data_IF_722093335576
#
_entry.id   IF_722093335576
#
_cell.length_a   1.000
_cell.length_b   1.000
_cell.length_c   1.000
_cell.angle_alpha   90.00
_cell.angle_beta   90.00
_cell.angle_gamma   90.00
#
_symmetry.space_group_name_H-M   'P 1'
#
loop_
_entity.id
_entity.type
_entity.pdbx_description
1 polymer ?
#
# COMPACT_ATOMS: atom_id res chain seq x y z
N UNK A 1 -12.73 -3.15 11.54
CA UNK A 1 -12.90 -3.39 10.11
C UNK A 1 -13.64 -2.66 9.40
N UNK A 2 -14.77 -3.15 8.16
CA UNK A 2 -15.97 -2.57 7.55
C UNK A 2 -16.01 -1.22 6.78
N UNK A 3 -14.80 -0.44 6.64
CA UNK A 3 -14.77 0.11 5.78
C UNK A 3 -14.57 -0.54 4.56
N UNK A 4 -15.69 0.53 3.87
CA UNK A 4 -15.78 0.15 2.01
C UNK A 4 -14.67 0.62 1.20
N UNK A 5 -14.29 0.04 0.42
CA UNK A 5 -13.37 0.61 -0.44
C UNK A 5 -14.17 0.50 -1.78
N UNK A 6 -14.31 1.43 -2.22
CA UNK A 6 -14.75 1.53 -4.21
C UNK A 6 -13.57 1.37 -5.33
N UNK A 7 -13.59 0.64 -5.99
CA UNK A 7 -13.21 -0.03 -6.98
C UNK A 7 -14.14 -0.19 -8.65
N UNK A 8 -13.25 -0.13 -9.49
CA UNK A 8 -13.93 -0.42 -10.78
C UNK A 8 -14.49 -2.12 -10.70
N UNK A 9 -13.93 -2.18 -10.15
CA UNK A 9 -14.23 -4.26 -9.82
C UNK A 9 -15.52 -4.60 -8.50
N UNK A 10 -15.96 -3.34 -8.06
CA UNK A 10 -17.35 -2.94 -7.15
C UNK A 10 -16.07 -3.10 -5.84
N UNK A 11 -17.32 -2.98 -4.61
CA UNK A 11 -17.02 -2.49 -3.47
C UNK A 11 -16.10 -3.73 -2.43
N UNK A 12 -14.80 -3.67 -2.58
CA UNK A 12 -14.43 -4.50 -1.00
C UNK A 12 -14.55 -3.57 0.46
N UNK A 13 -14.75 -4.58 1.39
CA UNK A 13 -14.82 -4.37 2.73
C UNK A 13 -13.61 -4.39 3.53
N UNK A 14 -12.75 -3.84 4.69
CA UNK A 14 -12.01 -4.07 5.07
C UNK A 14 -12.46 -5.32 6.60
N UNK A 15 -11.63 -6.10 6.56
CA UNK A 15 -12.00 -7.37 7.56
C UNK A 15 -11.50 -6.40 8.83
N UNK A 16 -11.78 -7.43 10.11
CA UNK A 16 -11.87 -7.30 11.34
C UNK A 16 -10.34 -7.87 11.50
N UNK A 17 -9.14 -6.76 12.01
CA UNK A 17 -8.07 -7.03 12.30
C UNK A 17 -7.96 -7.82 13.77
N UNK A 18 -8.58 -7.41 14.52
CA UNK A 18 -8.45 -7.26 16.10
C UNK A 18 -7.98 -9.20 16.14
N UNK A 19 -7.54 -9.39 17.56
CA UNK A 19 -7.33 -10.94 17.81
C UNK A 19 -8.81 -11.36 18.80
N UNK A 20 -9.74 -11.06 18.14
CA UNK A 20 -11.29 -11.57 18.45
C UNK A 20 -11.48 -12.84 17.99
N UNK A 21 -11.58 -14.31 18.72
CA UNK A 21 -11.47 -15.35 18.03
C UNK A 21 -12.33 -15.75 17.12
N UNK A 22 -13.77 -15.59 16.77
CA UNK A 22 -14.18 -15.27 16.01
C UNK A 22 -14.61 -14.49 14.77
N UNK A 23 -14.28 -12.94 15.10
CA UNK A 23 -14.87 -12.26 14.57
C UNK A 23 -13.53 -11.23 13.84
N UNK A 24 -12.51 -11.68 14.04
CA UNK A 24 -10.95 -11.13 14.01
C UNK A 24 -10.13 -12.37 13.63
N UNK A 25 -9.00 -11.78 13.56
CA UNK A 25 -7.46 -12.78 13.29
C UNK A 25 -7.13 -13.51 14.59
N UNK A 26 -8.11 -13.80 15.84
CA UNK A 26 -7.70 -14.37 17.15
C UNK A 26 -6.77 -15.70 17.07
N UNK A 27 -8.04 -16.41 16.31
CA UNK A 27 -7.68 -18.15 15.80
C UNK A 27 -6.46 -18.31 14.81
N UNK A 28 -5.76 -16.87 14.29
CA UNK A 28 -4.39 -17.42 13.27
C UNK A 28 -3.14 -17.53 14.19
N UNK A 29 -2.54 -18.43 13.78
CA UNK A 29 -0.87 -18.86 14.09
C UNK A 29 0.13 -17.41 13.66
N UNK A 30 1.04 -17.41 13.90
CA UNK A 30 2.05 -16.48 12.99
C UNK A 30 2.52 -17.06 11.51
N UNK A 31 2.25 -18.05 11.81
CA UNK A 31 2.90 -18.74 10.35
C UNK A 31 1.23 -18.10 9.06
N UNK A 32 0.06 -18.53 9.78
CA UNK A 32 -1.06 -18.00 8.93
C UNK A 32 -0.60 -16.50 8.49
N UNK A 33 -0.47 -15.39 9.74
CA UNK A 33 -0.31 -14.36 9.46
C UNK A 33 0.98 -13.62 8.40
N UNK A 34 1.85 -14.61 8.35
CA UNK A 34 3.29 -14.27 7.83
C UNK A 34 2.60 -15.01 5.75
N UNK A 35 2.00 -16.29 6.10
CA UNK A 35 1.78 -16.62 4.61
C UNK A 35 0.43 -15.68 3.97
N UNK A 36 -0.34 -14.95 5.05
CA UNK A 36 -0.85 -13.71 4.11
C UNK A 36 -0.01 -12.74 3.66
N UNK A 37 0.23 -12.21 4.33
CA UNK A 37 1.35 -10.83 4.07
C UNK A 37 2.22 -11.40 2.86
N UNK A 38 2.90 -12.40 3.13
CA UNK A 38 4.12 -12.84 2.14
C UNK A 38 3.39 -13.64 0.79
N UNK A 39 2.10 -13.94 0.75
CA UNK A 39 1.20 -14.76 -0.77
C UNK A 39 0.44 -14.36 -0.68
N UNK A 40 -0.04 -13.74 0.22
CA UNK A 40 -1.91 -13.11 0.01
C UNK A 40 -2.71 -14.38 0.10
N UNK A 41 -2.58 -15.50 0.59
CA UNK A 41 -2.77 -16.67 0.77
C UNK A 41 -3.37 -16.30 2.24
N UNK A 42 -4.87 -17.18 2.24
CA UNK A 42 -5.80 -17.11 3.97
C UNK A 42 -5.22 -18.66 4.49
N UNK A 43 -5.69 -18.45 5.74
CA UNK A 43 -5.64 -19.80 6.88
C UNK A 43 -6.34 -21.22 5.43
N UNK A 44 -7.50 -20.53 4.91
CA UNK A 44 -7.96 -21.61 4.15
C UNK A 44 -7.48 -22.05 2.99
N UNK A 45 -6.26 -21.83 2.88
CA UNK A 45 -6.16 -22.12 1.60
C UNK A 45 -6.01 -20.64 -0.01
N UNK A 46 -7.58 -19.88 0.50
CA UNK A 46 -7.83 -18.94 -0.67
C UNK A 46 -6.89 -17.73 -0.65
N UNK A 47 -7.24 -17.57 -2.07
CA UNK A 47 -6.05 -16.41 -2.44
C UNK A 47 -7.11 -15.06 -1.80
N UNK A 48 -6.11 -13.74 -1.45
CA UNK A 48 -6.90 -12.72 -1.17
C UNK A 48 -6.98 -11.86 -2.18
N UNK A 49 -7.86 -11.37 -2.65
CA UNK A 49 -8.10 -10.34 -3.43
C UNK A 49 -6.64 -9.19 -3.24
N UNK A 50 -5.88 -8.69 -4.33
CA UNK A 50 -5.18 -7.47 -4.35
C UNK A 50 -5.15 -6.50 -3.99
N UNK A 51 -6.62 -6.17 -3.32
CA UNK A 51 -7.13 -4.91 -2.99
C UNK A 51 -6.21 -5.10 -1.90
N UNK A 52 -6.21 -6.38 -0.95
CA UNK A 52 -5.45 -6.37 0.18
C UNK A 52 -3.57 -6.37 -0.39
N UNK A 53 -2.29 -5.64 0.05
CA UNK A 53 -1.64 -4.91 -0.82
C UNK A 53 -0.24 -5.94 -0.38
N UNK A 54 -0.87 -7.07 -0.35
CA UNK A 54 0.37 -8.43 -0.09
C UNK A 54 1.48 -7.89 -1.48
N UNK A 55 1.05 -8.15 -2.55
CA UNK A 55 2.51 -7.32 -3.44
C UNK A 55 3.14 -6.40 -2.68
N UNK A 56 2.94 -5.59 -2.59
CA UNK A 56 3.98 -4.58 -1.09
C UNK A 56 4.79 -5.38 -0.28
N UNK A 57 3.61 -6.38 0.89
CA UNK A 57 3.93 -6.75 1.88
C UNK A 57 4.88 -7.54 2.04
N UNK A 58 4.84 -8.65 0.95
CA UNK A 58 5.70 -9.35 0.66
C UNK A 58 7.27 -8.76 0.92
N UNK A 59 7.57 -7.62 0.69
CA UNK A 59 8.87 -7.17 0.58
C UNK A 59 9.09 -6.63 2.30
N UNK A 60 8.56 -6.61 3.14
CA UNK A 60 8.53 -6.08 4.55
C UNK A 60 9.43 -7.27 5.07
N UNK A 61 10.41 -6.92 5.98
CA UNK A 61 11.12 -7.87 6.47
C UNK A 61 10.39 -9.25 7.56
N UNK A 62 11.31 -10.00 7.84
CA UNK A 62 10.72 -10.40 8.61
C UNK A 62 10.18 -10.70 10.13
N UNK A 63 11.44 -9.59 10.72
CA UNK A 63 11.36 -9.18 11.95
C UNK A 63 9.70 -7.70 12.15
N UNK A 64 10.40 -7.69 11.26
CA UNK A 64 8.87 -6.34 10.99
C UNK A 64 7.81 -6.87 10.67
N UNK A 65 7.46 -8.22 10.15
CA UNK A 65 6.37 -8.43 10.51
C UNK A 65 5.87 -9.57 11.69
N UNK A 66 6.89 -10.12 12.45
CA UNK A 66 6.31 -10.38 13.81
C UNK A 66 6.26 -9.36 14.70
N UNK A 67 6.84 -8.17 14.53
CA UNK A 67 6.34 -6.87 15.33
C UNK A 67 5.36 -6.49 15.28
N UNK A 68 4.67 -6.20 13.90
CA UNK A 68 3.18 -6.17 13.72
C UNK A 68 2.45 -6.79 13.77
N UNK A 69 2.86 -8.35 14.20
CA UNK A 69 1.82 -9.43 14.55
C UNK A 69 1.98 -9.30 15.84
N UNK A 70 2.72 -9.22 17.12
CA UNK A 70 2.89 -9.06 18.13
C UNK A 70 2.31 -7.71 18.58
N UNK A 71 2.26 -6.76 17.98
CA UNK A 71 1.48 -5.30 17.77
C UNK A 71 -0.36 -5.54 17.65
N UNK A 72 -0.65 -6.37 16.58
CA UNK A 72 -2.25 -6.92 16.08
C UNK A 72 -3.04 -7.64 17.46
N UNK A 73 -1.46 -8.39 17.98
CA UNK A 73 -2.26 -9.59 18.98
C UNK A 73 -2.31 -8.32 20.47
N UNK A 74 -2.12 -7.40 20.62
CA UNK A 74 -2.13 -6.78 21.88
C UNK A 74 -3.33 -5.57 21.45
N UNK A 75 -4.05 -5.73 20.83
CA UNK A 75 -5.00 -4.61 20.07
C UNK A 75 -6.18 -4.91 20.84
N UNK A 76 -7.46 -3.99 21.41
CA UNK A 76 -8.71 -4.15 22.08
C UNK A 76 -9.35 -5.38 20.76
N UNK A 77 -10.05 -6.03 22.13
CA UNK A 77 -11.05 -7.07 20.78
C UNK A 77 -12.33 -5.93 20.28
N UNK A 78 -12.45 -6.57 19.24
CA UNK A 78 -13.81 -6.33 18.60
C UNK A 78 -14.54 -7.41 18.15
N UNK A 79 -15.56 -7.66 18.55
CA UNK A 79 -16.83 -8.35 18.08
C UNK A 79 -17.54 -8.47 16.41
N UNK A 80 -17.02 -6.61 15.78
CA UNK A 80 -17.84 -6.49 14.72
C UNK A 80 -17.41 -7.45 13.40
N UNK A 81 -18.61 -8.21 13.04
CA UNK A 81 -18.65 -9.00 12.23
C UNK A 81 -17.72 -8.41 10.68
N UNK A 82 -17.07 -9.35 10.05
CA UNK A 82 -16.78 -8.65 8.68
C UNK A 82 -18.16 -9.30 7.48
N UNK A 83 -17.79 -7.74 6.56
CA UNK A 83 -18.82 -7.49 5.55
C UNK A 83 -18.74 -7.97 4.01
N UNK A 84 -19.46 -9.06 3.58
CA UNK A 84 -19.21 -9.61 2.29
C UNK A 84 -18.54 -8.83 1.47
N UNK A 85 -17.48 -9.33 0.22
CA UNK A 85 -17.73 -8.01 -0.77
C UNK A 85 -18.85 -8.13 -1.80
N UNK A 86 -19.13 -6.49 -2.21
CA UNK A 86 -19.85 -6.39 -3.47
C UNK A 86 -19.27 -5.85 -4.54
N UNK A 87 -19.14 -7.69 -5.76
CA UNK A 87 -18.21 -7.66 -6.61
C UNK A 87 -19.13 -7.47 -7.73
N UNK A 88 -18.59 -6.96 -9.05
CA UNK A 88 -19.66 -7.11 -10.06
C UNK A 88 -19.05 -8.98 -10.37
N UNK A 89 -20.10 -9.07 -11.99
CA UNK A 89 -19.31 -10.47 -12.53
C UNK A 89 -18.44 -9.75 -13.09
N UNK A 90 -17.60 -10.61 -13.46
CA UNK A 90 -17.03 -12.23 -13.04
C UNK A 90 -16.17 -11.84 -11.47
N UNK A 91 -15.71 -10.78 -11.39
CA UNK A 91 -14.49 -10.59 -10.46
C UNK A 91 -14.69 -10.88 -8.63
N UNK A 92 -15.50 -11.33 -8.49
CA UNK A 92 -16.08 -12.29 -7.49
C UNK A 92 -15.68 -13.59 -7.41
N UNK A 93 -15.44 -14.43 -8.42
CA UNK A 93 -14.15 -15.59 -8.35
C UNK A 93 -13.07 -15.74 -7.86
N UNK A 94 -12.91 -16.22 -7.06
CA UNK A 94 -11.58 -16.51 -5.99
C UNK A 94 -10.67 -16.87 -6.84
N UNK A 95 -11.06 -18.16 -8.18
CA UNK A 95 -9.94 -18.61 -9.28
C UNK A 95 -9.03 -17.38 -10.26
N UNK A 96 -10.07 -16.56 -10.34
CA UNK A 96 -8.84 -15.02 -11.13
C UNK A 96 -8.34 -14.71 -10.64
N UNK A 97 -7.96 -14.56 -9.35
CA UNK A 97 -7.03 -13.97 -8.66
C UNK A 97 -5.93 -15.16 -8.69
N UNK A 98 -6.49 -16.05 -8.35
CA UNK A 98 -4.87 -17.64 -9.00
C UNK A 98 -4.09 -17.07 -10.13
N UNK A 99 -4.77 -16.71 -11.32
CA UNK A 99 -4.53 -16.16 -12.29
C UNK A 99 -3.79 -14.88 -12.48
N UNK A 100 -4.45 -14.16 -11.79
CA UNK A 100 -3.98 -12.65 -11.72
C UNK A 100 -2.53 -12.52 -10.96
N UNK A 101 -2.35 -13.58 -9.58
CA UNK A 101 -1.22 -13.56 -9.10
C UNK A 101 -0.31 -14.21 -9.86
N UNK A 102 -0.46 -15.03 -10.73
CA UNK A 102 0.81 -15.70 -11.67
C UNK A 102 1.01 -14.68 -12.84
N UNK A 103 0.38 -13.55 -13.11
CA UNK A 103 0.82 -12.62 -14.25
C UNK A 103 1.37 -11.45 -13.42
N UNK A 104 0.92 -11.21 -12.18
CA UNK A 104 1.82 -9.83 -11.48
C UNK A 104 2.03 -10.33 -9.94
N UNK A 105 2.11 -11.36 -9.81
CA UNK A 105 2.63 -11.20 -8.43
C UNK A 105 4.14 -12.15 -8.10
N UNK A 106 4.71 -11.82 -7.99
CA UNK A 106 6.28 -12.92 -7.56
C UNK A 106 6.47 -11.99 -6.05
N UNK A 107 6.25 -13.48 -5.25
CA UNK A 107 6.49 -13.42 -4.02
C UNK A 107 7.74 -13.29 -3.21
N UNK A 108 7.87 -12.88 -2.52
CA UNK A 108 9.76 -12.73 -1.88
C UNK A 108 10.11 -11.19 -1.72
N UNK A 109 11.22 -11.25 -0.63
CA UNK A 109 11.42 -9.54 -0.36
C UNK A 109 12.55 -8.91 -1.76
N UNK A 110 11.96 -8.04 -2.45
CA UNK A 110 12.76 -7.63 -3.30
C UNK A 110 13.87 -6.98 -2.92
N UNK A 111 13.91 -6.41 -1.65
CA UNK A 111 14.37 -5.87 -0.96
C UNK A 111 15.18 -6.90 0.29
N UNK A 112 16.72 -7.10 0.05
CA UNK A 112 17.46 -8.11 1.09
C UNK A 112 17.19 -7.96 2.44
N UNK A 113 17.12 -8.48 3.52
CA UNK A 113 16.81 -8.32 4.27
C UNK A 113 18.39 -7.82 5.17
N UNK A 114 18.85 -7.37 4.29
CA UNK A 114 20.43 -6.90 5.17
C UNK A 114 19.63 -5.48 5.72
N UNK A 115 20.30 -4.97 6.49
CA UNK A 115 20.04 -3.81 7.30
C UNK A 115 20.14 -2.72 6.29
N UNK A 116 19.53 -1.52 6.06
CA UNK A 116 19.59 -0.58 4.69
C UNK A 116 20.96 0.04 5.17
N UNK A 117 21.70 -0.07 4.03
CA UNK A 117 23.05 0.17 4.30
C UNK A 117 23.36 1.42 3.87
N UNK A 118 22.49 2.09 3.43
CA UNK A 118 21.64 3.33 2.96
C UNK A 118 20.91 4.28 2.89
N UNK A 119 21.00 5.46 3.07
CA UNK A 119 19.33 6.38 3.47
C UNK A 119 18.93 6.06 2.26
N UNK A 120 19.04 5.77 1.00
CA UNK A 120 17.91 5.78 -0.32
C UNK A 120 17.30 4.19 -0.05
N UNK A 121 17.98 3.01 0.57
CA UNK A 121 17.71 1.65 -0.08
C UNK A 121 16.76 1.67 2.10
N UNK A 122 16.95 2.70 2.62
CA UNK A 122 15.78 2.48 3.95
C UNK A 122 14.67 3.08 3.25
N UNK A 123 15.01 4.72 2.54
CA UNK A 123 13.42 5.19 1.88
C UNK A 123 12.78 4.25 0.74
N UNK A 124 13.59 3.46 0.12
CA UNK A 124 12.95 2.35 -1.04
C UNK A 124 11.98 1.30 -0.15
N UNK A 125 12.66 0.96 1.37
CA UNK A 125 11.77 0.30 2.28
C UNK A 125 10.81 0.73 2.27
N UNK A 126 10.73 2.07 3.01
CA UNK A 126 9.52 2.71 3.68
C UNK A 126 8.43 3.00 2.68
N UNK A 127 9.12 3.31 1.21
CA UNK A 127 7.78 3.58 0.29
C UNK A 127 7.56 2.34 -0.71
N UNK A 128 8.23 1.20 -1.14
CA UNK A 128 7.78 -0.04 -2.03
C UNK A 128 7.22 -1.10 -1.01
N UNK A 129 7.60 -1.00 0.87
CA UNK A 129 7.00 -2.16 1.40
C UNK A 129 5.79 -1.88 2.70
N UNK A 130 6.25 -0.98 3.52
CA UNK A 130 5.86 -0.21 4.72
C UNK A 130 4.92 0.89 4.12
N UNK A 131 4.81 1.75 3.40
CA UNK A 131 4.01 2.83 3.19
C UNK A 131 3.35 2.53 1.90
N UNK A 132 3.50 0.88 1.08
CA UNK A 132 3.18 0.57 0.04
C UNK A 132 2.34 1.61 -1.23
N UNK A 133 3.28 3.29 -1.74
CA UNK A 133 2.85 4.11 -2.04
C UNK A 133 2.42 3.82 -3.49
N UNK A 134 3.04 2.55 -3.89
CA UNK A 134 2.92 2.32 -5.17
C UNK A 134 1.49 1.38 -5.36
N UNK A 135 0.63 1.69 -4.73
CA UNK A 135 -0.67 0.95 -4.43
C UNK A 135 -1.64 1.87 -5.41
N UNK A 136 -1.48 3.37 -4.78
CA UNK A 136 -2.18 4.08 -5.38
C UNK A 136 -1.70 5.45 -6.08
N UNK A 137 -0.23 5.39 -6.52
CA UNK A 137 0.87 6.27 -7.48
C UNK A 137 1.07 5.47 -8.44
N UNK A 138 0.95 4.27 -8.75
CA UNK A 138 1.28 3.29 -10.16
C UNK A 138 0.06 3.56 -10.65
N UNK A 139 0.09 3.73 -12.03
CA UNK A 139 -0.79 2.72 -12.94
C UNK A 139 -1.77 1.82 -12.63
N UNK A 140 -2.16 1.34 -13.24
CA UNK A 140 -2.81 0.10 -13.69
C UNK A 140 -3.42 -0.18 -14.52
N UNK A 141 -3.22 -1.51 -15.16
CA UNK A 141 -3.75 -2.15 -16.34
C UNK A 141 -5.25 -2.24 -16.16
N UNK A 142 -5.95 -2.87 -17.57
CA UNK A 142 -6.96 -3.14 -17.52
C UNK A 142 -7.58 -4.56 -16.44
N UNK A 143 -6.97 -4.84 -16.44
CA UNK A 143 -6.71 -6.40 -15.27
C UNK A 143 -6.75 -5.96 -13.93
N UNK A 144 -6.34 -4.75 -13.55
CA UNK A 144 -5.84 -4.01 -12.07
C UNK A 144 -4.38 -4.81 -11.76
N UNK A 145 -3.72 -5.10 -12.65
CA UNK A 145 -2.33 -4.95 -12.72
C UNK A 145 -1.06 -3.68 -12.65
N UNK A 146 -0.50 -3.57 -11.43
CA UNK A 146 0.43 -2.54 -11.78
C UNK A 146 1.15 -1.96 -13.31
N UNK A 147 1.42 -1.07 -13.52
CA UNK A 147 2.46 -0.99 -14.84
C UNK A 147 3.89 -0.51 -14.13
N UNK A 148 4.59 -1.90 -14.41
CA UNK A 148 5.59 -1.50 -13.31
C UNK A 148 6.69 -0.13 -13.93
N UNK A 149 6.61 -0.22 -15.02
CA UNK A 149 7.49 0.97 -15.84
C UNK A 149 7.11 2.27 -15.86
N UNK A 150 5.93 2.15 -15.25
CA UNK A 150 5.34 3.93 -14.68
C UNK A 150 5.60 3.78 -12.95
N UNK A 151 5.83 3.02 -12.77
CA UNK A 151 5.88 3.05 -11.02
C UNK A 151 6.45 4.21 -10.32
N UNK A 152 5.42 4.72 -9.27
CA UNK A 152 5.05 6.25 -8.85
C UNK A 152 4.80 6.95 -9.60
N UNK A 153 4.28 7.04 -11.20
CA UNK A 153 4.16 7.89 -11.99
C UNK A 153 2.95 8.29 -12.22
N UNK A 154 2.02 8.35 -10.91
CA UNK A 154 0.93 8.58 -10.73
C UNK A 154 0.00 8.02 -11.59
N UNK A 155 -1.85 8.11 -11.26
CA UNK A 155 -2.30 7.34 -11.79
C UNK A 155 -3.97 8.56 -12.37
N UNK A 156 -4.96 8.17 -13.02
CA UNK A 156 -6.06 8.72 -12.54
C UNK A 156 -7.18 7.66 -12.34
N UNK A 157 -7.98 7.86 -11.44
CA UNK A 157 -8.74 6.80 -10.55
C UNK A 157 -9.90 7.02 -12.01
N UNK A 158 -11.13 5.83 -11.36
CA UNK A 158 -12.26 5.33 -12.12
C UNK A 158 -13.11 6.38 -12.55
N UNK A 159 -13.22 7.48 -10.83
CA UNK A 159 -13.80 8.58 -10.80
C UNK A 159 -13.16 9.79 -11.09
N UNK A 160 -12.04 9.73 -12.19
CA UNK A 160 -11.64 11.08 -13.15
C UNK A 160 -10.76 11.73 -11.91
N UNK A 161 -10.66 11.28 -10.81
CA UNK A 161 -9.73 11.82 -9.81
C UNK A 161 -7.90 11.42 -10.40
N UNK A 162 -7.15 12.48 -9.81
CA UNK A 162 -5.79 12.32 -10.29
C UNK A 162 -4.87 11.74 -8.77
N UNK A 163 -4.31 10.96 -8.63
CA UNK A 163 -2.88 10.46 -8.01
C UNK A 163 -1.71 11.11 -8.18
N UNK A 164 -1.33 12.24 -7.60
CA UNK A 164 -0.04 12.63 -8.44
C UNK A 164 1.29 11.36 -8.80
N UNK A 165 1.84 11.96 -9.93
CA UNK A 165 3.36 11.60 -10.05
C UNK A 165 4.03 11.99 -8.86
N UNK A 166 4.69 10.73 -8.46
CA UNK A 166 5.68 10.74 -6.89
C UNK A 166 7.09 10.61 -7.76
N UNK A 167 7.47 10.73 -8.73
CA UNK A 167 8.52 10.94 -9.38
C UNK A 167 9.18 12.18 -9.72
N UNK A 168 10.70 12.67 -9.92
CA UNK A 168 11.18 13.86 -9.73
C UNK A 168 10.58 14.49 -11.18
N UNK A 169 9.49 14.31 -11.95
CA UNK A 169 8.96 14.86 -12.81
C UNK A 169 8.35 15.63 -12.42
N UNK A 170 7.56 15.42 -11.42
CA UNK A 170 6.56 16.65 -10.56
C UNK A 170 6.53 16.96 -9.67
N UNK A 171 7.78 16.24 -8.86
CA UNK A 171 8.25 16.42 -7.54
C UNK A 171 9.70 17.28 -7.53
N UNK A 172 10.06 17.04 -8.69
CA UNK A 172 11.09 17.73 -8.77
C UNK A 172 11.05 19.58 -8.54
N UNK A 173 10.37 20.47 -8.91
CA UNK A 173 9.65 21.56 -8.00
C UNK A 173 9.88 21.85 -6.81
N UNK A 174 9.68 21.15 -5.94
CA UNK A 174 9.62 21.22 -4.89
C UNK A 174 11.10 21.38 -3.92
N UNK A 175 11.26 21.72 -2.92
CA UNK A 175 12.53 21.53 -1.89
C UNK A 175 12.00 20.57 -1.22
N UNK A 176 13.45 20.12 -0.39
CA UNK A 176 13.27 19.03 0.57
C UNK A 176 12.45 18.78 1.68
N UNK A 177 12.34 20.85 2.37
CA UNK A 177 11.86 21.28 3.01
C UNK A 177 10.44 21.35 2.54
N UNK A 178 10.10 21.54 1.62
CA UNK A 178 8.47 21.37 1.13
C UNK A 178 7.88 20.21 1.22
N UNK A 179 8.35 19.18 0.44
CA UNK A 179 8.31 17.64 0.83
C UNK A 179 7.87 16.93 2.25
N UNK A 180 9.44 17.43 3.13
CA UNK A 180 9.33 17.16 4.92
C UNK A 180 7.91 17.97 5.03
N UNK A 181 7.20 18.65 4.95
CA UNK A 181 6.45 19.98 5.26
C UNK A 181 5.05 18.79 5.03
N UNK A 182 5.08 18.87 3.41
CA UNK A 182 4.17 18.21 3.15
C UNK A 182 3.62 16.59 3.74
N UNK A 183 4.50 15.90 4.18
CA UNK A 183 4.56 14.58 4.24
C UNK A 183 3.95 14.32 6.17
N UNK A 184 4.59 15.26 6.75
CA UNK A 184 4.03 16.19 8.12
C UNK A 184 2.65 16.39 8.47
N UNK A 185 2.09 17.48 7.92
CA UNK A 185 1.10 18.14 7.54
C UNK A 185 0.17 18.17 6.57
N UNK A 186 0.49 17.57 5.28
CA UNK A 186 -0.35 17.73 4.15
C UNK A 186 -0.31 18.95 3.31
N UNK A 187 0.46 20.35 4.18
CA UNK A 187 0.46 21.35 3.19
C UNK A 187 1.62 20.86 2.19
N UNK A 188 0.80 21.97 1.01
CA UNK A 188 1.58 22.25 -0.38
C UNK A 188 2.10 23.35 -0.38
N UNK A 189 3.64 23.73 -1.30
CA UNK A 189 4.23 24.69 -1.17
C UNK A 189 3.07 26.27 -2.05
N UNK A 190 1.92 25.64 -2.36
CA UNK A 190 1.13 26.30 -3.09
C UNK A 190 0.15 26.77 -1.56
N UNK A 191 0.22 26.58 -0.43
CA UNK A 191 -0.47 26.65 1.06
C UNK A 191 -2.28 25.55 0.50
N UNK A 192 -2.08 24.91 -0.29
CA UNK A 192 -3.24 23.88 -0.14
C UNK A 192 -3.22 22.73 0.16
N UNK A 193 -4.16 21.76 1.24
CA UNK A 193 -4.01 20.80 1.31
C UNK A 193 -4.27 19.51 0.82
N UNK A 194 -3.47 18.40 1.28
CA UNK A 194 -3.61 16.74 0.75
C UNK A 194 -5.72 16.60 0.83
N UNK A 195 -5.93 15.92 -0.31
CA UNK A 195 -6.98 15.52 -0.36
C UNK A 195 -7.08 14.24 0.90
N UNK A 196 -8.68 13.95 1.16
CA UNK A 196 -9.17 13.52 2.56
C UNK A 196 -7.90 12.10 1.92
N UNK A 197 -8.01 11.16 1.34
CA UNK A 197 -7.36 9.87 1.47
C UNK A 197 -5.86 9.86 1.63
N UNK A 198 -5.33 10.98 1.16
CA UNK A 198 -3.82 11.66 1.12
C UNK A 198 -3.88 12.16 2.63
N UNK A 199 -4.65 12.79 2.72
CA UNK A 199 -4.76 13.34 4.51
C UNK A 199 -4.89 12.31 5.65
N UNK A 200 -5.53 11.36 5.04
CA UNK A 200 -5.24 9.87 6.29
C UNK A 200 -4.08 9.21 6.24
N UNK A 201 -3.91 9.25 5.23
CA UNK A 201 -2.07 8.77 4.96
C UNK A 201 -1.15 9.40 6.06
N UNK A 202 -0.94 10.64 5.54
CA UNK A 202 -0.12 11.18 6.88
C UNK A 202 -0.44 11.73 8.08
N UNK A 203 -2.16 11.84 8.46
CA UNK A 203 -1.98 11.92 9.80
C UNK A 203 -1.74 10.25 10.69
N UNK A 204 -2.03 9.50 10.00
CA UNK A 204 -1.86 8.09 10.56
C UNK A 204 -0.51 7.15 10.33
N UNK A 205 0.07 7.72 9.40
CA UNK A 205 1.58 7.10 8.92
C UNK A 205 2.81 8.09 8.42
N UNK A 206 2.86 9.13 7.70
CA UNK A 206 4.16 9.79 7.16
C UNK A 206 4.27 10.93 8.42
N UNK A 207 2.95 11.62 9.07
CA UNK A 207 3.84 12.45 10.25
C UNK A 207 4.08 11.78 11.29
N UNK A 208 3.84 10.27 11.56
CA UNK A 208 4.58 9.63 12.66
C UNK A 208 5.89 9.09 12.77
N UNK A 209 6.74 9.56 10.90
CA UNK A 209 8.41 8.91 10.71
C UNK A 209 8.87 9.54 11.87
N UNK A 210 10.12 8.95 12.01
CA UNK A 210 11.11 9.71 12.39
C UNK A 210 11.49 10.54 11.87
N UNK A 211 12.48 11.71 12.20
CA UNK A 211 13.43 12.61 11.14
C UNK A 211 14.23 11.38 10.34
N UNK A 212 14.62 10.76 10.59
CA UNK A 212 15.75 10.32 9.99
C UNK A 212 14.95 9.40 8.59
N UNK A 213 13.63 8.63 8.84
CA UNK A 213 12.99 7.93 8.10
C UNK A 213 11.94 9.02 7.34
N UNK A 214 11.70 9.62 7.31
CA UNK A 214 11.16 10.97 6.58
C UNK A 214 12.25 11.46 6.03
N UNK A 215 13.58 11.29 6.04
CA UNK A 215 14.69 12.02 5.42
C UNK A 215 15.06 11.09 4.28
N UNK A 216 14.96 9.89 4.50
CA UNK A 216 15.13 8.52 4.18
C UNK A 216 13.98 8.74 2.91
N UNK A 217 12.88 8.53 3.18
CA UNK A 217 11.87 8.36 2.03
C UNK A 217 12.32 9.64 1.17
N UNK A 218 12.31 10.72 1.33
CA UNK A 218 12.67 12.26 0.65
C UNK A 218 14.02 11.39 0.00
N UNK A 219 14.74 11.46 0.35
CA UNK A 219 16.17 11.18 -0.89
C UNK A 219 15.52 9.43 -1.75
N UNK A 220 14.90 8.24 -1.66
CA UNK A 220 14.26 7.95 -2.62
C UNK A 220 13.51 8.51 -3.34
N UNK A 221 12.44 9.13 -2.97
CA UNK A 221 11.72 9.79 -4.19
C UNK A 221 12.43 10.73 -5.32
N UNK A 222 13.42 11.23 -4.68
CA UNK A 222 14.65 12.13 -5.10
C UNK A 222 15.67 11.46 -6.22
N UNK A 223 15.66 9.98 -5.76
CA UNK A 223 16.53 8.93 -6.59
C UNK A 223 15.70 7.89 -7.71
N UNK A 224 14.56 8.21 -7.73
CA UNK A 224 13.87 7.83 -8.66
C UNK A 224 13.89 8.35 -10.32
N UNK A 225 14.02 7.56 -11.41
CA UNK A 225 13.94 8.46 -12.85
C UNK A 225 12.56 9.28 -13.00
N UNK A 226 12.95 9.84 -13.74
CA UNK A 226 11.94 10.93 -13.77
C UNK A 226 11.02 10.39 -14.89
N UNK A 227 9.65 10.30 -15.25
CA UNK A 227 8.68 9.82 -15.96
C UNK A 227 7.34 10.49 -15.78
N UNK A 228 7.10 11.12 -17.26
CA UNK A 228 6.25 11.52 -17.84
C UNK A 228 4.68 11.27 -17.67
N UNK A 229 3.93 12.62 -16.88
CA UNK A 229 2.81 12.32 -16.33
C UNK A 229 2.19 11.83 -17.83
N UNK A 230 1.22 10.76 -17.64
CA UNK A 230 0.14 10.12 -18.86
C UNK A 230 -0.49 11.30 -19.50
N UNK A 231 -0.55 11.84 -20.87
CA UNK A 231 -0.98 12.60 -21.47
C UNK A 231 -2.36 12.67 -21.23
N UNK A 232 -2.88 14.14 -21.13
CA UNK A 232 -4.54 14.25 -21.12
C UNK A 232 -5.45 13.40 -22.60
N UNK A 233 -5.92 12.29 -22.19
CA UNK A 233 -6.91 11.77 -23.09
C UNK A 233 -7.53 13.26 -24.25
N UNK A 234 -7.84 13.41 -25.10
CA UNK A 234 -8.48 14.02 -25.60
C UNK A 234 -9.77 13.64 -25.64
#
# INVERSE_FOLDING_TARGET
>A
GGRALKTPFGTFHGPNITPHPDAGIGRWTEADFMRAMRRGERPDGANYFPVFPYPSFTKITDNDLRDLWAYLRSLPLSNRANLPHDLGFPYGWRSLVTVWQWLYFSPGPAIASTPATNVVDRGRYLVQALGHCGECHTPRNFLGGPVKHRFLAGTRGADGKRTPNLTPTRLGTWSDSDLKQYFLTGETPDGEFANETMAEVITNSTSQLTPADLQALIAYLRSLPSIADEAKSK
#
